data_IF_054524033323
#
_entry.id   IF_054524033323
#
_cell.length_a   1.000
_cell.length_b   1.000
_cell.length_c   1.000
_cell.angle_alpha   90.00
_cell.angle_beta   90.00
_cell.angle_gamma   90.00
#
_symmetry.space_group_name_H-M   'P 1'
#
loop_
_entity.id
_entity.type
_entity.pdbx_description
1 polymer ?
#
# COMPACT_ATOMS: atom_id res chain seq x y z
N UNK A 1 3.35 12.20 -9.03
CA UNK A 1 3.04 10.25 -8.27
C UNK A 1 4.02 10.07 -7.69
N UNK A 2 3.89 9.36 -6.26
CA UNK A 2 4.87 8.61 -5.77
C UNK A 2 5.93 7.46 -6.15
N UNK A 3 7.02 7.66 -7.01
CA UNK A 3 7.75 6.73 -7.74
C UNK A 3 7.88 4.74 -7.26
N UNK A 4 7.68 4.52 -5.95
CA UNK A 4 7.45 3.29 -5.85
C UNK A 4 5.26 3.14 -6.22
N UNK A 5 5.21 3.98 -6.03
CA UNK A 5 3.38 3.46 -6.68
C UNK A 5 3.60 3.47 -7.83
N UNK A 6 4.44 4.32 -8.97
CA UNK A 6 4.50 4.39 -10.09
C UNK A 6 5.15 3.20 -10.47
N UNK A 7 6.67 2.49 -9.86
CA UNK A 7 6.98 1.24 -10.28
C UNK A 7 6.24 0.11 -9.86
N UNK A 8 5.01 -0.18 -9.42
CA UNK A 8 4.17 -1.10 -8.73
C UNK A 8 3.35 -1.02 -9.67
N UNK A 9 2.98 -0.68 -10.35
CA UNK A 9 1.92 -0.22 -11.52
C UNK A 9 2.42 -1.81 -12.89
N UNK A 10 3.53 -1.87 -12.72
CA UNK A 10 3.76 -2.67 -13.25
C UNK A 10 4.24 -4.70 -13.35
N UNK A 11 3.53 -4.72 -13.79
CA UNK A 11 3.66 -6.46 -13.84
C UNK A 11 4.77 -7.06 -13.34
N UNK A 12 5.85 -6.85 -13.85
CA UNK A 12 7.34 -7.33 -13.27
C UNK A 12 7.47 -7.46 -12.20
N UNK A 13 7.18 -6.22 -11.37
CA UNK A 13 7.11 -5.53 -9.67
C UNK A 13 6.44 -7.09 -8.70
N UNK A 14 5.74 -7.89 -9.51
CA UNK A 14 5.00 -8.78 -8.85
C UNK A 14 5.39 -10.37 -8.93
N UNK A 15 5.46 -11.48 -7.99
CA UNK A 15 6.23 -12.71 -8.72
C UNK A 15 4.83 -13.67 -8.96
N UNK A 16 4.07 -13.19 -9.26
CA UNK A 16 2.81 -14.00 -9.62
C UNK A 16 2.00 -12.99 -10.76
N UNK A 17 1.22 -13.88 -11.86
CA UNK A 17 0.53 -13.46 -12.55
C UNK A 17 -0.11 -12.08 -13.18
N UNK A 18 -0.05 -11.15 -12.88
CA UNK A 18 -1.07 -10.04 -12.40
C UNK A 18 -1.67 -9.52 -14.00
N UNK A 19 -3.27 -9.07 -13.69
CA UNK A 19 -4.40 -8.48 -14.99
C UNK A 19 -4.74 -7.31 -14.29
N UNK A 20 -4.64 -6.59 -15.04
CA UNK A 20 -5.53 -5.16 -14.78
C UNK A 20 -5.03 -4.30 -13.59
N UNK A 21 -3.56 -4.00 -13.28
CA UNK A 21 -3.30 -3.42 -11.61
C UNK A 21 -4.08 -1.89 -11.76
N UNK A 22 -5.00 -2.05 -11.05
CA UNK A 22 -5.33 -0.79 -10.36
C UNK A 22 -4.85 -0.21 -9.05
N UNK A 23 -4.73 0.98 -8.53
CA UNK A 23 -4.68 1.47 -7.85
C UNK A 23 -5.39 2.53 -6.70
N UNK A 24 -6.21 1.97 -5.84
CA UNK A 24 -6.91 2.67 -5.20
C UNK A 24 -6.19 3.65 -4.28
N UNK A 25 -6.04 5.18 -3.75
CA UNK A 25 -5.57 5.91 -2.72
C UNK A 25 -6.56 6.38 -2.02
N UNK A 26 -5.79 5.95 -1.06
CA UNK A 26 -6.63 7.04 0.16
C UNK A 26 -6.01 8.04 0.86
N UNK A 27 -6.67 8.50 1.95
CA UNK A 27 -5.79 9.60 2.79
C UNK A 27 -4.51 8.69 3.59
N UNK A 28 -4.82 7.97 3.99
CA UNK A 28 -3.97 7.20 5.06
C UNK A 28 -2.94 6.21 4.32
N UNK A 29 -2.91 5.30 3.03
CA UNK A 29 -2.95 3.86 2.54
C UNK A 29 -3.12 3.71 0.62
N UNK A 30 -1.92 3.26 0.13
CA UNK A 30 -1.82 2.85 -1.19
C UNK A 30 -2.59 1.44 -0.73
N UNK A 31 -3.65 1.08 -1.91
CA UNK A 31 -4.28 -0.29 -2.34
C UNK A 31 -3.74 -0.20 -3.91
N UNK A 32 -2.76 -1.38 -4.20
CA UNK A 32 -2.41 -2.24 -5.24
C UNK A 32 -3.05 -3.57 -5.57
N UNK A 33 -4.02 -3.53 -6.18
CA UNK A 33 -5.28 -4.77 -6.72
C UNK A 33 -4.42 -4.83 -7.98
N UNK A 34 -3.92 -6.68 -7.71
CA UNK A 34 -2.96 -7.52 -9.21
C UNK A 34 -4.12 -8.43 -9.43
N UNK A 35 -5.61 -8.58 -9.61
CA UNK A 35 -5.96 -9.40 -9.62
C UNK A 35 -6.82 -10.26 -8.59
N UNK A 36 -5.72 -11.37 -8.48
CA UNK A 36 -6.60 -12.55 -7.10
C UNK A 36 -5.70 -12.11 -5.72
N UNK A 37 -4.56 -10.75 -5.63
CA UNK A 37 -4.19 -10.53 -4.81
C UNK A 37 -4.31 -8.91 -4.18
N UNK A 38 -4.03 -8.24 -3.39
CA UNK A 38 -4.15 -7.01 -3.29
C UNK A 38 -2.99 -6.83 -1.94
N UNK A 39 -2.37 -5.62 -2.55
CA UNK A 39 -1.54 -5.14 -1.87
C UNK A 39 -1.37 -3.60 -1.12
N UNK A 40 -1.32 -3.63 0.24
CA UNK A 40 -1.74 -2.26 1.01
C UNK A 40 -0.55 -1.74 1.37
N UNK A 41 -0.05 -0.14 1.31
CA UNK A 41 0.78 0.49 1.78
C UNK A 41 0.84 1.57 2.46
N UNK A 42 0.72 1.40 3.61
CA UNK A 42 0.22 2.55 5.03
C UNK A 42 1.58 3.79 4.65
N UNK A 43 1.04 4.99 4.24
CA UNK A 43 1.57 5.94 4.31
C UNK A 43 1.91 6.73 5.60
N UNK A 44 3.51 7.26 5.25
CA UNK A 44 3.84 7.76 6.48
C UNK A 44 3.61 9.66 6.79
N UNK A 45 2.25 9.47 7.53
CA UNK A 45 1.40 9.96 8.01
C UNK A 45 1.31 10.55 9.62
N UNK A 46 0.85 10.93 9.59
CA UNK A 46 -0.24 11.78 11.40
C UNK A 46 -1.29 12.50 11.31
N UNK A 47 -2.11 12.08 11.87
CA UNK A 47 -3.54 12.81 11.53
C UNK A 47 -3.68 13.01 12.60
N UNK A 48 -3.15 13.39 13.74
CA UNK A 48 -3.67 13.31 15.33
C UNK A 48 -4.48 12.11 15.97
N UNK A 49 -5.46 11.80 15.47
CA UNK A 49 -6.30 10.77 16.09
C UNK A 49 -5.38 9.56 15.08
N UNK A 50 -4.52 9.23 14.13
CA UNK A 50 -4.22 8.11 13.75
C UNK A 50 -2.73 8.66 13.47
N UNK A 51 -1.24 7.46 14.21
CA UNK A 51 -0.06 7.90 13.83
C UNK A 51 0.44 6.74 12.68
N UNK A 52 0.88 7.06 11.27
CA UNK A 52 2.17 6.27 10.93
C UNK A 52 3.40 6.88 10.61
N UNK A 53 3.62 7.73 11.07
CA UNK A 53 4.86 8.22 11.46
C UNK A 53 6.01 7.47 11.36
N UNK A 54 6.02 6.54 11.92
CA UNK A 54 7.60 5.77 12.46
C UNK A 54 7.04 3.96 11.76
N UNK A 55 7.95 3.31 11.44
CA UNK A 55 8.09 1.92 10.56
C UNK A 55 7.59 1.38 11.87
N UNK A 56 7.62 1.65 13.55
CA UNK A 56 7.06 0.53 14.03
C UNK A 56 5.45 0.61 14.57
N UNK A 57 5.11 2.24 14.37
CA UNK A 57 3.59 2.21 14.16
C UNK A 57 3.34 1.98 13.21
N UNK A 58 3.21 1.91 12.66
CA UNK A 58 2.84 1.23 10.66
C UNK A 58 2.99 -0.16 10.95
N UNK A 59 4.11 -0.90 11.33
CA UNK A 59 4.10 -2.22 11.31
C UNK A 59 3.21 -2.73 12.32
N UNK A 60 2.58 -1.71 13.81
CA UNK A 60 1.89 -2.46 14.87
C UNK A 60 0.24 -2.70 14.22
N UNK A 61 0.04 -1.38 13.16
CA UNK A 61 -1.04 -0.99 12.61
C UNK A 61 -1.63 -2.07 11.12
N UNK A 62 -0.24 -2.64 10.76
CA UNK A 62 -0.70 -3.84 9.35
C UNK A 62 -0.69 -5.01 10.54
N UNK A 63 -0.76 -5.41 11.68
CA UNK A 63 -1.02 -6.67 11.97
C UNK A 63 -2.58 -6.74 12.80
N UNK A 64 -2.83 -5.33 12.96
CA UNK A 64 -4.12 -5.36 13.77
C UNK A 64 -5.55 -5.75 12.60
N UNK A 65 -4.94 -5.45 11.64
CA UNK A 65 -5.74 -5.57 9.75
C UNK A 65 -5.80 -7.10 9.98
N UNK A 66 -5.03 -8.13 10.33
CA UNK A 66 -5.29 -9.08 9.92
C UNK A 66 -6.06 -10.49 10.98
#
# INVERSE_FOLDING_TARGET
MNPLIQALQHPEAYPHVTENIHIAETHISWVILTGKFAYKIKKTVDLGFLDFSTIQKRQHFCHEEL
#
